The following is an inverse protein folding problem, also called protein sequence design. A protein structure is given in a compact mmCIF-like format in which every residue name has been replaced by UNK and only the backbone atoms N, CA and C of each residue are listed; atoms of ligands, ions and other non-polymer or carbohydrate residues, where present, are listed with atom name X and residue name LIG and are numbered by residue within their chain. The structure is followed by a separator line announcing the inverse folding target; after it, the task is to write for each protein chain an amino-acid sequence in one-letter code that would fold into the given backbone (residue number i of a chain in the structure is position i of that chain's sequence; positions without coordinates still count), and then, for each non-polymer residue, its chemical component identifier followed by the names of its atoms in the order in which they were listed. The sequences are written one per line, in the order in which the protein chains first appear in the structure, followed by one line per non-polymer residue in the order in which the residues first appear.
data_IF_059353542134
#
_entry.id   IF_059353542134
#
_cell.length_a   1.000
_cell.length_b   1.000
_cell.length_c   1.000
_cell.angle_alpha   90.00
_cell.angle_beta   90.00
_cell.angle_gamma   90.00
#
_symmetry.space_group_name_H-M   'P 1'
#
loop_
_entity.id
_entity.type
_entity.pdbx_description
1 polymer ?
#
# COMPACT_ATOMS: atom_id res chain seq x y z
N UNK A 1 8.96 12.86 -2.96
CA UNK A 1 8.54 12.00 -2.37
C UNK A 1 8.87 11.02 -2.22
N UNK A 2 9.58 10.02 -3.23
CA UNK A 2 10.39 8.77 -3.29
C UNK A 2 11.24 8.87 -2.24
N UNK A 3 12.48 9.44 -1.89
CA UNK A 3 13.50 9.61 -0.89
C UNK A 3 12.48 8.83 0.17
N UNK A 4 12.29 9.87 0.86
CA UNK A 4 11.34 10.02 1.78
C UNK A 4 10.71 8.93 2.68
N UNK A 5 9.61 8.22 1.47
CA UNK A 5 9.11 6.96 1.82
C UNK A 5 10.38 5.93 1.88
N UNK A 6 11.28 5.50 1.08
CA UNK A 6 12.21 4.62 1.17
C UNK A 6 13.18 5.04 2.89
N UNK A 7 13.59 6.34 2.96
CA UNK A 7 14.21 6.28 4.55
C UNK A 7 13.35 6.38 5.09
N UNK A 8 12.18 6.23 5.54
CA UNK A 8 10.96 6.23 6.25
C UNK A 8 10.81 4.17 6.59
N UNK A 9 10.60 4.09 5.48
CA UNK A 9 10.46 2.21 5.75
C UNK A 9 12.08 1.84 6.13
N UNK A 10 13.06 1.89 5.62
CA UNK A 10 14.19 2.01 6.55
C UNK A 10 14.12 1.95 7.42
N UNK A 11 13.75 3.75 8.51
CA UNK A 11 14.01 3.92 9.76
C UNK A 11 12.97 2.61 10.88
N UNK A 12 11.98 2.02 10.23
CA UNK A 12 11.30 0.68 10.62
C UNK A 12 11.19 -0.27 10.64
N UNK A 13 12.39 -0.80 9.79
CA UNK A 13 12.57 -2.23 10.19
C UNK A 13 12.25 -2.61 9.04
N UNK A 14 10.79 -2.20 7.66
CA UNK A 14 10.61 -2.58 6.71
C UNK A 14 8.94 -2.64 8.08
N UNK A 15 8.34 -3.65 7.32
CA UNK A 15 7.00 -3.82 7.66
C UNK A 15 6.00 -3.30 7.40
N UNK A 16 6.05 -1.79 7.02
CA UNK A 16 5.35 -0.61 7.27
C UNK A 16 4.38 -0.48 5.82
N UNK A 17 2.59 -0.52 6.56
CA UNK A 17 1.91 -0.20 6.10
C UNK A 17 1.45 0.88 5.60
N UNK A 18 -0.02 1.15 4.61
CA UNK A 18 -0.51 2.27 4.11
C UNK A 18 -1.07 3.38 4.95
N UNK A 19 -1.38 2.72 6.37
CA UNK A 19 -1.36 3.72 7.11
C UNK A 19 -0.69 4.35 8.13
N UNK A 20 0.66 3.65 8.14
CA UNK A 20 1.83 4.55 8.97
C UNK A 20 2.30 5.46 8.06
N UNK A 21 2.34 5.17 6.54
CA UNK A 21 3.02 6.16 5.63
C UNK A 21 1.54 7.31 5.33
N UNK A 22 0.28 7.23 5.31
CA UNK A 22 -0.53 8.05 5.54
C UNK A 22 -0.41 9.01 6.63
N UNK A 23 0.55 8.82 7.89
CA UNK A 23 0.41 8.73 9.46
C UNK A 23 1.66 10.00 9.04
N UNK A 24 2.87 9.62 8.70
CA UNK A 24 4.04 10.30 9.05
C UNK A 24 3.83 11.15 7.39
N UNK A 25 3.37 11.08 6.55
CA UNK A 25 3.01 11.88 4.77
C UNK A 25 1.88 12.77 4.60
N UNK A 26 1.08 13.33 5.21
CA UNK A 26 -0.39 13.66 5.28
C UNK A 26 -0.33 14.08 4.08
N UNK A 27 0.68 14.63 3.01
CA UNK A 27 0.52 14.99 1.91
C UNK A 27 0.55 13.85 0.85
N UNK A 28 0.68 12.35 0.96
CA UNK A 28 -0.06 11.06 0.01
C UNK A 28 -1.35 11.34 0.13
N UNK A 29 -2.08 12.13 1.09
CA UNK A 29 -3.96 11.64 1.08
C UNK A 29 -4.41 12.43 -0.18
N UNK A 30 -5.05 11.97 -1.00
CA UNK A 30 -6.12 11.95 -2.25
C UNK A 30 -7.00 11.15 -2.31
N UNK A 31 -7.04 11.22 -3.83
CA UNK A 31 -8.68 10.63 -4.22
C UNK A 31 -8.51 9.47 -5.13
N UNK A 32 -7.23 8.95 -5.51
CA UNK A 32 -6.54 7.76 -6.62
C UNK A 32 -6.69 6.78 -5.63
N UNK A 33 -7.12 5.87 -6.31
CA UNK A 33 -6.76 3.96 -5.93
C UNK A 33 -5.51 3.88 -6.47
N UNK A 34 -4.95 3.01 -5.46
CA UNK A 34 -3.81 2.56 -5.90
C UNK A 34 -3.78 0.88 -6.01
N UNK A 35 -4.04 0.26 -6.58
CA UNK A 35 -3.95 -1.25 -7.26
C UNK A 35 -4.48 -2.11 -8.38
N UNK A 36 -3.87 -2.89 -8.83
CA UNK A 36 -4.03 -3.59 -10.18
C UNK A 36 -5.30 -4.13 -10.82
N UNK A 37 -6.00 -2.77 -11.46
CA UNK A 37 -7.25 -3.17 -12.11
C UNK A 37 -7.64 -4.66 -13.23
N UNK A 38 -6.17 -4.89 -13.69
CA UNK A 38 -6.38 -6.38 -14.25
C UNK A 38 -7.09 -7.10 -13.30
N UNK A 39 -6.84 -7.44 -12.04
CA UNK A 39 -6.86 -8.30 -11.21
C UNK A 39 -8.22 -8.38 -9.96
N UNK A 40 -8.92 -6.72 -10.66
CA UNK A 40 -9.51 -6.12 -9.30
C UNK A 40 -8.99 -5.89 -8.35
N UNK A 41 -8.03 -5.70 -7.85
CA UNK A 41 -7.35 -5.88 -6.50
C UNK A 41 -7.15 -4.63 -5.77
N UNK A 42 -7.49 -3.82 -5.18
CA UNK A 42 -6.87 -3.09 -4.37
C UNK A 42 -6.13 -2.86 -3.03
N UNK A 43 -4.91 -1.97 -3.52
CA UNK A 43 -3.96 -2.27 -2.32
C UNK A 43 -4.57 -1.06 -1.55
N UNK A 44 -4.78 0.42 -1.51
CA UNK A 44 -5.37 1.33 -0.74
C UNK A 44 -6.10 2.16 -1.70
N UNK A 45 -6.78 2.62 -1.10
CA UNK A 45 -7.59 4.40 -1.77
C UNK A 45 -6.99 5.12 -1.14
N UNK A 46 -7.79 6.37 -1.46
CA UNK A 46 -7.40 7.97 -0.86
C UNK A 46 -6.11 8.28 -0.98
N UNK A 47 -4.93 7.77 -1.91
CA UNK A 47 -3.69 8.11 -2.35
C UNK A 47 -3.60 9.05 -3.56
N UNK A 48 -2.64 10.15 -3.46
CA UNK A 48 -2.10 10.97 -4.76
C UNK A 48 -1.79 9.89 -5.60
N UNK A 49 -1.74 10.57 -6.99
CA UNK A 49 -1.03 10.15 -7.95
C UNK A 49 0.70 10.20 -8.18
N UNK A 50 1.49 11.32 -7.17
CA UNK A 50 2.68 11.39 -6.91
C UNK A 50 2.98 10.06 -6.02
N UNK A 51 2.33 9.72 -5.32
CA UNK A 51 2.64 8.68 -3.99
C UNK A 51 2.53 6.94 -5.10
N UNK A 52 1.61 6.75 -5.83
CA UNK A 52 1.22 5.50 -6.41
C UNK A 52 3.02 6.07 -7.81
N UNK A 53 3.08 6.83 -8.48
CA UNK A 53 4.66 6.78 -9.08
C UNK A 53 5.48 6.79 -8.28
N UNK A 54 5.75 6.84 -6.77
CA UNK A 54 6.76 6.90 -6.39
C UNK A 54 7.02 5.18 -5.90
N UNK A 55 5.98 4.66 -5.33
CA UNK A 55 6.21 3.43 -4.95
C UNK A 55 6.68 2.81 -6.17
N UNK A 56 5.98 2.86 -7.37
CA UNK A 56 6.12 2.14 -8.58
C UNK A 56 7.21 2.30 -8.76
N UNK A 57 7.76 3.48 -8.85
CA UNK A 57 9.01 3.68 -9.36
C UNK A 57 10.28 3.07 -7.98
N UNK A 58 10.15 2.55 -7.45
CA UNK A 58 10.90 2.11 -6.20
C UNK A 58 10.79 0.57 -6.34
N UNK A 59 9.77 0.18 -6.86
CA UNK A 59 9.40 -1.47 -6.92
C UNK A 59 10.12 -1.36 -8.24
N UNK A 60 9.95 -0.64 -9.13
CA UNK A 60 10.73 -0.72 -10.63
C UNK A 60 12.37 -0.57 -10.90
N UNK A 61 12.77 -0.21 -9.41
CA UNK A 61 14.14 0.42 -9.31
C UNK A 61 14.60 -0.94 -8.44
N UNK A 62 13.77 -1.63 -7.64
CA UNK A 62 14.35 -2.86 -6.57
C UNK A 62 14.57 -2.61 -5.59
N UNK A 63 14.20 -1.42 -4.94
CA UNK A 63 14.53 -0.56 -3.67
C UNK A 63 13.15 -1.34 -2.74
N UNK A 64 12.02 -1.05 -3.23
CA UNK A 64 11.23 -1.77 -2.07
C UNK A 64 10.77 -3.09 -2.74
N UNK A 65 10.14 -3.51 -1.70
CA UNK A 65 9.10 -5.25 -2.27
C UNK A 65 7.93 -4.98 -1.09
N UNK A 66 7.03 -5.27 -1.56
CA UNK A 66 5.78 -5.79 -0.65
C UNK A 66 5.34 -6.98 -0.46
N UNK A 67 4.51 -7.44 0.36
CA UNK A 67 3.92 -8.61 0.86
C UNK A 67 2.80 -8.63 1.34
N UNK A 68 1.74 -9.68 0.57
CA UNK A 68 0.63 -9.37 1.84
C UNK A 68 0.67 -9.77 3.71
N UNK A 69 -0.24 -8.49 4.20
CA UNK A 69 -0.21 -9.12 5.63
C UNK A 69 -1.33 -9.11 6.12
N UNK A 70 -2.20 -9.45 7.19
CA UNK A 70 -3.34 -10.09 7.78
C UNK A 70 -4.01 -8.82 8.07
N UNK A 71 -4.88 -8.53 7.66
CA UNK A 71 -5.94 -7.37 7.86
C UNK A 71 -6.22 -6.45 8.90
N UNK A 72 -5.92 -7.66 9.76
CA UNK A 72 -5.88 -7.35 11.41
C UNK A 72 -5.13 -5.86 11.67
N UNK A 73 -3.71 -6.22 10.97
CA UNK A 73 -2.66 -4.87 10.83
C UNK A 73 -3.11 -3.61 10.96
N UNK A 74 -4.26 -3.33 10.05
CA UNK A 74 -5.21 -1.97 9.52
C UNK A 74 -5.92 -1.89 10.39
N UNK A 75 -6.99 -2.91 10.99
CA UNK A 75 -7.89 -2.78 11.84
C UNK A 75 -7.25 -1.85 13.61
N UNK A 76 -5.98 -2.41 13.77
CA UNK A 76 -5.49 -1.86 15.49
C UNK A 76 -5.46 0.06 15.48
N UNK A 77 -5.09 0.46 14.26
CA UNK A 77 -5.35 1.71 13.93
C UNK A 77 -6.73 2.43 12.86
N UNK A 78 -8.24 1.93 13.40
CA UNK A 78 -9.34 2.21 13.06
C UNK A 78 -9.75 1.82 11.62
N UNK A 79 -8.95 1.24 10.66
CA UNK A 79 -9.09 1.50 9.26
C UNK A 79 -9.64 0.67 9.10
N UNK A 80 -11.30 0.86 8.29
CA UNK A 80 -12.14 -0.45 7.73
C UNK A 80 -12.41 0.14 6.14
N UNK A 81 -12.21 -0.66 5.66
CA UNK A 81 -12.59 -0.84 3.62
C UNK A 81 -13.63 -1.47 3.63
N UNK A 82 -14.45 -1.12 2.73
CA UNK A 82 -15.53 -1.51 2.72
C UNK A 82 -15.86 -2.15 1.57
N UNK A 83 -14.49 -3.08 1.20
CA UNK A 83 -13.97 -4.28 0.22
C UNK A 83 -13.84 -5.33 1.05
N UNK A 84 -14.76 -6.92 0.02
CA UNK A 84 -14.11 -7.92 0.45
C UNK A 84 -12.18 -8.16 0.18
N UNK A 85 -12.19 -9.07 1.33
CA UNK A 85 -10.22 -9.54 1.50
C UNK A 85 -10.11 -10.03 0.25
N UNK A 86 -9.21 -9.77 -0.12
CA UNK A 86 -8.52 -10.68 -1.13
C UNK A 86 -7.00 -11.72 -0.17
N UNK A 87 -7.60 -12.68 -0.89
CA UNK A 87 -6.68 -13.74 0.22
C UNK A 87 -5.17 -14.21 -0.04
N UNK A 88 -5.48 -14.33 -1.58
CA UNK A 88 -4.19 -14.77 -2.94
C UNK A 88 -4.08 -13.19 -3.99
N UNK A 89 -2.90 -13.71 -4.34
CA UNK A 89 -2.74 -11.99 -5.66
C UNK A 89 -3.30 -13.08 -7.13
N UNK A 90 -4.64 -12.71 -7.13
CA UNK A 90 -5.40 -13.15 -8.58
C UNK A 90 -6.76 -12.83 -8.76
N UNK A 91 -7.02 -12.69 -9.89
CA UNK A 91 -8.18 -12.08 -10.95
C UNK A 91 -9.01 -12.18 -10.07
N UNK A 92 -10.34 -11.53 -9.48
CA UNK A 92 -11.42 -11.82 -9.15
C UNK A 92 -12.50 -11.15 -9.82
N UNK A 93 -13.89 -11.70 -9.63
CA UNK A 93 -14.85 -11.20 -10.52
C UNK A 93 -15.14 -9.73 -9.96
N UNK A 94 -15.02 -9.80 -8.78
CA UNK A 94 -15.42 -8.31 -8.50
C UNK A 94 -13.85 -7.41 -7.75
N UNK A 95 -13.55 -6.37 -7.47
CA UNK A 95 -13.07 -5.51 -6.70
C UNK A 95 -12.98 -5.82 -5.15
N UNK A 96 -11.61 -6.29 -4.43
CA UNK A 96 -11.40 -6.83 -3.24
C UNK A 96 -10.36 -6.20 -2.77
N UNK A 97 -10.01 -5.65 -1.72
CA UNK A 97 -8.68 -5.45 -1.10
C UNK A 97 -7.92 -5.98 -0.43
N UNK A 98 -6.68 -6.24 -1.02
CA UNK A 98 -5.39 -6.75 -1.34
C UNK A 98 -4.43 -5.86 0.08
N UNK A 99 -5.04 -6.53 1.52
CA UNK A 99 -3.65 -5.90 2.48
C UNK A 99 -2.21 -6.17 2.34
N UNK A 100 -1.25 -5.31 1.88
CA UNK A 100 -0.14 -5.38 2.05
C UNK A 100 0.70 -4.77 3.11
N UNK A 101 2.28 -4.71 2.98
CA UNK A 101 3.25 -4.08 3.88
C UNK A 101 4.78 -4.09 2.65
N UNK A 102 5.06 -2.52 2.82
CA UNK A 102 6.44 -2.84 2.37
C UNK A 102 7.80 -2.95 2.82
N UNK A 103 8.90 -3.62 2.24
CA UNK A 103 9.96 -3.46 3.14
C UNK A 103 11.00 -3.01 2.08
N UNK A 104 12.47 -2.66 2.75
CA UNK A 104 13.46 -2.80 1.49
C UNK A 104 13.63 -3.58 1.04
N UNK A 105 14.36 -3.72 -0.61
CA UNK A 105 15.25 -5.20 -0.73
C UNK A 105 16.22 -5.32 -0.28
#
# INVERSE_FOLDING_TARGET
MKEKILTFIKKMNGHVSFVELQNEFPEIKGNELFGQKRFNLLFWPNVTMEFIEAINTLIKENKLKFAPCEPLLYTGDGVFLDFPIAKEFKKYASMRWYPMVFSPV
#
